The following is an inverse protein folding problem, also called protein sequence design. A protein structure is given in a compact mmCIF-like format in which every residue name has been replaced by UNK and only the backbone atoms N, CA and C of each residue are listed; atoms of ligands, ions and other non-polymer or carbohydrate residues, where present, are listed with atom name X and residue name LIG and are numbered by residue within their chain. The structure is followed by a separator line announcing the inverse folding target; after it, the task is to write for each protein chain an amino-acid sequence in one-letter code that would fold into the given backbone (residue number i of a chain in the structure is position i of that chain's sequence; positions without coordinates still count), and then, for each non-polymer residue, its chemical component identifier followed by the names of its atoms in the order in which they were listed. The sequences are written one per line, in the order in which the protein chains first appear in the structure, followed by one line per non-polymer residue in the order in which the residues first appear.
data_IF_842057625038
#
_entry.id   IF_842057625038
#
_cell.length_a   1.000
_cell.length_b   1.000
_cell.length_c   1.000
_cell.angle_alpha   90.00
_cell.angle_beta   90.00
_cell.angle_gamma   90.00
#
_symmetry.space_group_name_H-M   'P 1'
#
loop_
_entity.id
_entity.type
_entity.pdbx_description
1 polymer ?
#
# COMPACT_ATOMS: atom_id res chain seq x y z
N UNK A 1 -13.14 16.89 24.86
CA UNK A 1 -12.47 15.24 24.65
C UNK A 1 -11.24 15.14 24.92
N UNK A 2 -10.67 14.28 25.67
CA UNK A 2 -9.28 14.06 26.04
C UNK A 2 -8.61 13.27 24.68
N UNK A 3 -7.26 13.84 24.35
CA UNK A 3 -6.73 13.50 22.93
C UNK A 3 -6.25 12.20 23.27
N UNK A 4 -6.07 11.51 24.55
CA UNK A 4 -5.65 10.22 24.31
C UNK A 4 -6.90 9.16 24.06
N UNK A 5 -8.62 9.61 24.42
CA UNK A 5 -9.43 8.89 23.75
C UNK A 5 -9.81 8.72 22.16
N UNK A 6 -9.23 10.26 21.57
CA UNK A 6 -9.06 10.86 20.57
C UNK A 6 -8.04 9.34 19.64
N UNK A 7 -6.64 9.84 20.28
CA UNK A 7 -5.73 8.87 19.53
C UNK A 7 -6.14 7.11 19.79
N UNK A 8 -6.68 6.64 21.12
CA UNK A 8 -7.03 5.41 20.62
C UNK A 8 -8.24 4.81 19.71
N UNK A 9 -9.38 5.85 19.43
CA UNK A 9 -9.90 5.81 18.31
C UNK A 9 -8.81 5.89 16.95
N UNK A 10 -8.27 6.94 16.56
CA UNK A 10 -7.43 6.77 15.26
C UNK A 10 -6.96 5.54 15.14
N UNK A 11 -6.01 5.28 16.27
CA UNK A 11 -5.03 4.17 16.03
C UNK A 11 -5.27 2.82 16.01
N UNK A 12 -7.17 2.67 17.00
CA UNK A 12 -7.56 1.41 16.50
C UNK A 12 -8.05 1.14 14.77
N UNK A 13 -8.33 2.12 14.35
CA UNK A 13 -8.79 2.20 12.93
C UNK A 13 -7.56 1.72 11.88
N UNK A 14 -6.55 2.24 12.34
CA UNK A 14 -5.17 2.49 11.19
C UNK A 14 -4.84 0.53 12.15
N UNK A 15 -4.75 -0.17 13.10
CA UNK A 15 -4.70 -1.05 13.22
C UNK A 15 -5.64 -2.01 12.35
N UNK A 16 -6.83 -1.99 12.46
CA UNK A 16 -8.23 -2.67 11.58
C UNK A 16 -7.73 -2.69 10.47
N UNK A 17 -7.39 -1.39 9.97
CA UNK A 17 -7.16 -1.43 8.08
C UNK A 17 -5.34 -1.58 7.57
N UNK A 18 -4.54 -1.82 8.46
CA UNK A 18 -3.17 -2.74 8.23
C UNK A 18 -3.50 -4.16 8.56
N UNK A 19 -3.96 -4.64 9.28
CA UNK A 19 -4.25 -6.17 9.29
C UNK A 19 -5.08 -6.44 8.51
N UNK A 20 -5.64 -5.75 7.40
CA UNK A 20 -5.89 -5.85 6.31
C UNK A 20 -5.09 -6.25 5.34
N UNK A 21 -3.87 -5.32 5.13
CA UNK A 21 -3.51 -4.97 4.21
C UNK A 21 -2.07 -6.06 4.37
N UNK A 22 -1.63 -6.92 5.42
CA UNK A 22 -0.40 -7.49 5.44
C UNK A 22 -0.44 -8.65 6.14
N UNK A 23 -1.73 -8.78 6.88
CA UNK A 23 -1.65 -9.90 7.86
C UNK A 23 -2.33 -11.45 6.89
N UNK A 24 -2.31 -11.24 5.91
CA UNK A 24 -3.12 -12.03 4.53
C UNK A 24 -1.56 -12.78 4.09
N UNK A 25 -0.45 -11.67 3.82
CA UNK A 25 0.55 -11.89 3.63
C UNK A 25 1.30 -13.31 3.45
N UNK A 26 1.18 -14.11 4.97
CA UNK A 26 1.69 -14.73 5.46
C UNK A 26 0.38 -16.28 4.85
N UNK A 27 -0.89 -16.26 4.56
CA UNK A 27 -1.89 -16.61 4.88
C UNK A 27 -2.15 -17.46 3.24
N UNK A 28 -1.76 -16.81 2.46
CA UNK A 28 -1.88 -16.77 0.78
C UNK A 28 -1.80 -18.29 0.22
N UNK A 29 -0.64 -19.01 0.80
CA UNK A 29 -0.69 -20.53 -0.13
C UNK A 29 -1.75 -21.24 1.08
N UNK A 30 -1.92 -20.96 2.05
CA UNK A 30 -3.26 -22.03 2.96
C UNK A 30 -4.52 -21.55 2.36
N UNK A 31 -4.67 -20.23 1.95
CA UNK A 31 -5.89 -19.81 1.03
C UNK A 31 -6.26 -20.64 -0.33
N UNK A 32 -5.32 -20.52 -1.09
CA UNK A 32 -4.88 -21.77 -2.31
C UNK A 32 -5.12 -22.97 -1.97
N UNK A 33 -5.02 -23.21 -1.08
CA UNK A 33 -4.81 -24.91 -0.65
C UNK A 33 -6.09 -25.07 -0.27
N UNK A 34 -6.72 -24.35 0.64
CA UNK A 34 -8.19 -24.18 1.27
C UNK A 34 -9.80 -24.17 0.31
N UNK A 35 -9.49 -23.19 -0.46
CA UNK A 35 -10.11 -23.03 -1.60
C UNK A 35 -10.13 -24.00 -2.90
N UNK A 36 -9.10 -24.42 -3.03
CA UNK A 36 -8.79 -25.81 -4.60
C UNK A 36 -8.64 -24.63 -5.57
N UNK A 37 -8.06 -23.87 -5.36
CA UNK A 37 -7.55 -22.71 -6.41
C UNK A 37 -6.25 -22.84 -6.36
N UNK A 38 -4.97 -22.06 -7.38
CA UNK A 38 -4.20 -21.77 -8.01
C UNK A 38 -3.95 -20.06 -7.12
N UNK A 39 -2.28 -19.90 -7.08
CA UNK A 39 -1.56 -18.89 -6.41
C UNK A 39 -1.81 -17.54 -7.07
N UNK A 40 -1.92 -17.74 -9.02
CA UNK A 40 -2.60 -16.09 -9.24
C UNK A 40 -3.79 -16.11 -8.86
N UNK A 41 -5.04 -16.75 -8.56
CA UNK A 41 -6.32 -16.64 -8.02
C UNK A 41 -6.32 -15.52 -6.59
N UNK A 42 -5.62 -16.48 -5.92
CA UNK A 42 -5.32 -15.81 -4.25
C UNK A 42 -4.45 -14.48 -4.82
N UNK A 43 -3.67 -14.49 -5.89
CA UNK A 43 -2.65 -13.14 -6.10
C UNK A 43 -3.96 -12.03 -6.38
N UNK A 44 -4.63 -12.56 -7.47
CA UNK A 44 -5.96 -11.37 -7.69
C UNK A 44 -6.43 -11.03 -6.81
N UNK A 45 -6.67 -11.65 -5.22
CA UNK A 45 -7.86 -11.42 -4.10
C UNK A 45 -7.18 -10.57 -3.76
N UNK A 46 -5.53 -10.26 -3.82
CA UNK A 46 -5.04 -9.26 -2.85
C UNK A 46 -4.74 -7.92 -4.19
N UNK A 47 -4.82 -8.28 -5.11
CA UNK A 47 -4.90 -6.74 -6.28
C UNK A 47 -6.24 -6.53 -6.31
N UNK A 48 -7.22 -7.08 -5.98
CA UNK A 48 -9.00 -6.68 -5.95
C UNK A 48 -8.86 -5.53 -4.28
N UNK A 49 -7.91 -5.89 -3.22
CA UNK A 49 -8.47 -5.29 -1.98
C UNK A 49 -7.85 -4.03 -2.49
N UNK A 50 -5.89 -3.92 -2.70
CA UNK A 50 -5.57 -2.66 -2.96
C UNK A 50 -5.89 -1.84 -3.90
N UNK A 51 -6.57 -2.37 -5.11
CA UNK A 51 -6.99 -1.18 -6.31
C UNK A 51 -8.41 -0.86 -5.74
N UNK A 52 -9.32 -2.01 -5.25
CA UNK A 52 -10.21 -0.86 -4.35
C UNK A 52 -9.96 -0.24 -3.34
N UNK A 53 -9.21 0.15 -2.73
CA UNK A 53 -8.44 0.55 -1.40
C UNK A 53 -7.71 1.94 -2.51
N UNK A 54 -6.82 2.01 -3.60
CA UNK A 54 -6.80 3.19 -4.74
C UNK A 54 -7.68 4.01 -4.75
N UNK A 55 -9.04 3.39 -5.99
CA UNK A 55 -9.74 4.00 -6.07
C UNK A 55 -10.68 4.78 -4.51
N UNK A 56 -11.38 4.37 -3.72
CA UNK A 56 -11.72 5.03 -2.63
C UNK A 56 -10.92 5.88 -1.68
N UNK A 57 -9.55 5.53 -2.06
CA UNK A 57 -8.22 6.94 -1.47
C UNK A 57 -8.79 7.84 -2.36
N UNK A 58 -9.18 7.95 -3.31
CA UNK A 58 -9.10 9.17 -4.17
C UNK A 58 -10.56 10.21 -3.89
N UNK A 59 -11.46 9.37 -3.36
CA UNK A 59 -13.02 10.58 -3.36
C UNK A 59 -13.37 10.16 -1.91
N UNK A 60 -13.43 9.34 -1.18
CA UNK A 60 -13.70 9.00 -0.01
C UNK A 60 -13.16 10.21 1.46
N UNK A 61 -11.44 10.51 0.95
CA UNK A 61 -11.38 11.59 1.84
C UNK A 61 -12.28 12.92 1.56
N UNK A 62 -12.50 13.31 0.51
CA UNK A 62 -13.33 14.37 0.09
C UNK A 62 -14.84 14.34 0.78
N UNK A 63 -15.47 12.96 0.51
CA UNK A 63 -16.99 12.56 0.62
C UNK A 63 -16.77 12.79 2.84
N UNK A 64 -15.42 12.27 3.15
CA UNK A 64 -15.48 12.36 4.66
C UNK A 64 -15.42 14.05 5.13
N UNK A 65 -14.87 14.96 4.52
CA UNK A 65 -14.89 16.80 4.47
C UNK A 65 -16.57 17.40 4.24
N UNK A 66 -17.23 16.67 3.63
CA UNK A 66 -18.69 16.66 3.12
C UNK A 66 -19.88 15.91 4.00
N UNK A 67 -19.64 14.93 4.58
CA UNK A 67 -20.83 13.92 5.31
C UNK A 67 -20.41 14.04 6.49
N UNK A 68 -18.94 14.67 7.32
CA UNK A 68 -18.44 14.16 8.61
C UNK A 68 -17.47 13.24 8.34
N UNK A 69 -15.70 13.37 9.16
CA UNK A 69 -14.86 12.17 8.95
C UNK A 69 -15.16 11.13 10.17
N UNK A 70 -16.09 11.67 11.13
CA UNK A 70 -16.58 10.17 12.03
C UNK A 70 -17.42 9.49 11.04
N UNK A 71 -18.44 9.75 10.94
CA UNK A 71 -19.74 9.14 9.98
C UNK A 71 -19.15 8.19 9.15
N UNK A 72 -17.63 9.32 8.11
CA UNK A 72 -17.22 8.02 7.12
C UNK A 72 -16.21 6.97 7.73
N UNK A 73 -15.58 7.39 8.31
CA UNK A 73 -14.45 6.86 9.04
C UNK A 73 -15.60 5.19 9.58
N UNK A 74 -16.13 5.86 10.15
CA UNK A 74 -17.25 4.10 10.59
C UNK A 74 -17.49 3.55 10.04
N UNK A 75 -18.23 4.36 8.71
CA UNK A 75 -18.53 3.59 7.83
C UNK A 75 -17.84 2.70 7.25
N UNK A 76 -16.27 2.79 6.63
CA UNK A 76 -15.56 2.18 6.45
C UNK A 76 -14.88 0.43 7.31
N UNK A 77 -14.96 1.58 8.51
CA UNK A 77 -15.11 0.22 9.59
C UNK A 77 -15.94 -0.97 9.34
N UNK A 78 -17.09 -0.46 9.41
CA UNK A 78 -18.40 -1.45 9.04
C UNK A 78 -17.99 -1.78 7.43
N UNK A 79 -17.78 -1.54 6.73
CA UNK A 79 -17.19 -1.97 5.38
C UNK A 79 -16.15 -3.53 5.59
N UNK A 80 -15.07 -3.14 6.44
CA UNK A 80 -14.09 -3.93 6.83
C UNK A 80 -14.94 -5.20 7.29
N UNK A 81 -15.47 -5.23 8.69
CA UNK A 81 -16.46 -5.96 8.82
C UNK A 81 -16.99 -6.83 8.08
N UNK A 82 -18.22 -6.26 7.49
CA UNK A 82 -18.68 -6.73 6.47
C UNK A 82 -17.98 -7.97 5.28
N UNK A 83 -16.96 -7.25 4.73
CA UNK A 83 -16.22 -8.23 3.87
C UNK A 83 -15.28 -8.84 4.79
N UNK A 84 -14.58 -8.85 6.32
CA UNK A 84 -14.10 -9.54 7.15
C UNK A 84 -15.07 -10.73 7.26
N UNK A 85 -16.13 -10.98 7.37
CA UNK A 85 -17.36 -11.60 7.31
C UNK A 85 -17.67 -12.37 6.05
N UNK A 86 -17.64 -12.04 5.15
CA UNK A 86 -17.65 -12.19 4.13
C UNK A 86 -17.16 -13.41 3.71
N UNK A 87 -15.34 -13.03 3.54
CA UNK A 87 -14.05 -13.50 3.29
C UNK A 87 -14.21 -14.64 4.53
N UNK A 88 -14.39 -14.89 5.91
CA UNK A 88 -14.27 -15.69 6.45
C UNK A 88 -15.59 -16.72 6.41
N UNK A 89 -16.37 -16.58 5.56
CA UNK A 89 -17.42 -17.60 5.13
C UNK A 89 -17.40 -17.80 3.76
N UNK A 90 -16.56 -17.22 2.93
CA UNK A 90 -16.05 -17.64 1.85
C UNK A 90 -15.79 -18.95 1.31
N UNK A 91 -16.75 -20.00 0.37
CA UNK A 91 -16.83 -21.10 0.02
C UNK A 91 -15.79 -21.32 -1.12
N UNK A 92 -15.83 -20.15 -2.15
CA UNK A 92 -14.80 -20.16 -3.26
C UNK A 92 -13.76 -19.10 -3.65
N UNK A 93 -12.95 -18.67 -4.51
CA UNK A 93 -12.77 -17.32 -4.84
C UNK A 93 -13.25 -16.17 -5.52
N UNK A 94 -14.19 -16.50 -6.14
CA UNK A 94 -15.02 -15.36 -6.77
C UNK A 94 -15.50 -14.97 -5.48
N UNK A 95 -15.84 -15.08 -4.31
CA UNK A 95 -16.81 -14.74 -3.25
C UNK A 95 -15.51 -13.89 -2.33
N UNK A 96 -14.80 -14.89 -2.14
CA UNK A 96 -13.25 -14.25 -1.22
C UNK A 96 -12.95 -13.02 -1.99
N UNK A 97 -13.08 -12.55 -3.58
CA UNK A 97 -12.77 -11.31 -4.00
C UNK A 97 -13.47 -10.24 -4.11
N UNK A 98 -14.77 -10.69 -3.92
CA UNK A 98 -16.31 -10.09 -3.88
C UNK A 98 -15.78 -9.35 -2.27
N UNK A 99 -15.23 -10.15 -1.25
CA UNK A 99 -14.70 -9.78 0.30
C UNK A 99 -13.75 -8.70 0.38
N UNK A 100 -13.04 -9.05 -0.36
CA UNK A 100 -11.66 -7.91 -0.77
C UNK A 100 -11.64 -6.96 -1.16
N UNK A 101 -12.73 -6.97 -2.50
CA UNK A 101 -13.07 -5.49 -2.51
C UNK A 101 -13.77 -4.96 -1.73
N UNK A 102 -14.72 -5.21 -1.15
CA UNK A 102 -15.26 -4.44 0.05
C UNK A 102 -14.13 -4.18 0.86
N UNK A 103 -13.44 -4.94 1.65
CA UNK A 103 -12.79 -4.58 2.44
C UNK A 103 -11.67 -3.21 2.45
N UNK A 104 -10.86 -3.52 0.70
CA UNK A 104 -10.68 -2.25 0.06
C UNK A 104 -11.51 -1.32 0.29
N UNK A 105 -12.46 -1.13 0.29
CA UNK A 105 -13.13 0.32 0.51
C UNK A 105 -12.27 1.44 1.52
N UNK A 106 -11.82 0.43 2.73
CA UNK A 106 -10.98 1.02 3.97
C UNK A 106 -9.48 1.67 3.30
N UNK A 107 -9.29 1.63 2.15
CA UNK A 107 -7.94 1.92 1.90
C UNK A 107 -7.74 3.88 2.37
N UNK A 108 -8.57 4.86 2.41
CA UNK A 108 -8.77 5.97 3.15
C UNK A 108 -8.65 5.99 4.51
N UNK A 109 -8.39 5.15 5.09
CA UNK A 109 -8.54 5.21 6.65
C UNK A 109 -7.71 6.31 6.86
N UNK A 110 -6.22 5.61 7.16
CA UNK A 110 -5.19 6.57 7.94
C UNK A 110 -5.32 8.07 7.07
N UNK A 111 -5.09 8.09 6.19
CA UNK A 111 -5.59 9.53 5.45
C UNK A 111 -6.58 10.15 6.65
N UNK A 112 -7.90 10.15 6.08
CA UNK A 112 -8.76 9.75 7.05
C UNK A 112 -8.40 10.42 8.55
N UNK A 113 -8.11 9.31 9.27
CA UNK A 113 -7.22 9.71 10.81
C UNK A 113 -6.48 11.13 10.54
N UNK A 114 -5.22 11.21 9.99
CA UNK A 114 -5.07 12.54 10.06
C UNK A 114 -5.34 13.35 9.84
N UNK A 115 -6.71 13.54 8.49
CA UNK A 115 -7.24 14.76 8.76
C UNK A 115 -7.94 14.99 9.64
N UNK A 116 -8.55 14.33 10.52
CA UNK A 116 -9.67 14.25 11.41
C UNK A 116 -8.15 14.75 12.87
N UNK A 117 -6.99 14.73 12.97
CA UNK A 117 -5.98 14.76 13.97
C UNK A 117 -5.73 16.04 13.56
N UNK A 118 -5.01 16.62 12.38
CA UNK A 118 -5.29 17.65 11.93
C UNK A 118 -6.30 18.83 12.55
N UNK A 119 -7.66 18.73 12.07
CA UNK A 119 -8.89 19.38 12.46
C UNK A 119 -9.24 19.51 13.98
N UNK A 120 -8.50 18.77 14.38
CA UNK A 120 -8.33 18.62 15.96
C UNK A 120 -7.46 18.92 16.85
N UNK A 121 -6.34 19.05 16.81
CA UNK A 121 -4.47 19.30 17.42
C UNK A 121 -4.44 20.23 16.36
N UNK A 122 -4.45 22.21 17.05
CA UNK A 122 -3.85 22.71 16.32
C UNK A 122 -2.51 23.15 16.59
N UNK A 123 -1.88 22.71 17.84
CA UNK A 123 -0.20 22.88 17.75
C UNK A 123 0.52 21.96 16.61
N UNK A 124 1.44 22.78 16.00
CA UNK A 124 2.03 22.14 15.12
C UNK A 124 3.02 21.23 15.73
N UNK A 125 3.70 21.14 16.95
CA UNK A 125 4.99 20.49 17.79
C UNK A 125 3.98 19.10 18.16
N UNK A 126 2.60 18.94 18.49
CA UNK A 126 1.82 18.27 18.85
C UNK A 126 1.23 17.19 17.94
N UNK A 127 0.64 18.15 17.38
CA UNK A 127 -0.08 18.07 15.77
C UNK A 127 1.42 16.57 15.39
N UNK A 128 2.65 17.15 14.75
CA UNK A 128 3.74 16.60 13.90
C UNK A 128 4.22 14.98 15.14
N UNK A 129 4.01 15.02 16.73
CA UNK A 129 4.31 14.20 17.46
C UNK A 129 3.40 13.15 17.39
N UNK A 130 1.59 12.89 17.23
CA UNK A 130 0.87 12.61 17.20
C UNK A 130 0.30 11.76 15.42
N UNK A 131 0.84 12.47 14.47
CA UNK A 131 1.00 12.12 13.19
C UNK A 131 2.18 11.19 13.17
N UNK A 132 3.35 11.25 13.81
CA UNK A 132 4.18 10.22 13.98
C UNK A 132 4.15 9.18 14.68
N UNK A 133 3.04 8.63 15.75
CA UNK A 133 2.83 7.95 16.10
C UNK A 133 1.49 6.92 15.35
N UNK A 134 0.83 7.99 14.85
CA UNK A 134 -0.13 6.98 13.38
C UNK A 134 0.73 6.45 13.37
N UNK A 135 1.97 6.75 12.41
CA UNK A 135 2.68 6.39 11.48
C UNK A 135 3.54 5.13 11.67
N UNK A 136 3.79 4.85 13.11
CA UNK A 136 4.99 4.39 13.96
C UNK A 136 3.80 3.17 13.64
N UNK A 137 2.64 3.23 14.57
CA UNK A 137 1.92 1.64 14.82
C UNK A 137 1.14 1.27 13.43
N UNK A 138 1.34 2.08 12.44
CA UNK A 138 0.95 1.51 11.24
C UNK A 138 1.82 0.37 10.79
N UNK A 139 3.00 1.16 10.72
CA UNK A 139 4.27 0.19 10.11
C UNK A 139 4.77 -0.62 11.24
N UNK A 140 5.04 -0.94 12.48
CA UNK A 140 5.00 -1.65 13.85
C UNK A 140 3.94 -2.65 13.69
N UNK A 141 2.51 -2.73 13.60
CA UNK A 141 1.39 -3.47 13.32
C UNK A 141 1.75 -3.89 12.27
N UNK A 142 2.23 -3.81 10.88
CA UNK A 142 2.53 -5.27 10.05
C UNK A 142 3.57 -6.34 10.28
N UNK A 143 4.86 -6.06 11.41
CA UNK A 143 5.06 -6.83 11.50
C UNK A 143 4.89 -7.78 12.53
N UNK A 144 3.71 -7.53 13.36
CA UNK A 144 2.99 -8.46 14.40
C UNK A 144 2.14 -9.02 13.93
N UNK A 145 1.31 -8.54 12.85
CA UNK A 145 0.00 -8.77 12.45
C UNK A 145 0.39 -10.32 11.64
N UNK A 146 1.44 -10.03 10.54
CA UNK A 146 1.71 -11.17 10.23
C UNK A 146 2.32 -12.55 10.58
N UNK A 147 2.81 -12.50 11.64
CA UNK A 147 2.73 -13.28 12.56
C UNK A 147 1.75 -13.86 13.24
N UNK A 148 0.89 -12.58 13.79
CA UNK A 148 -0.73 -13.44 13.97
C UNK A 148 -1.06 -14.11 13.17
N UNK A 149 -1.40 -13.52 12.12
CA UNK A 149 -1.68 -14.25 10.69
C UNK A 149 -1.05 -15.62 10.33
N UNK A 150 0.52 -16.08 10.16
CA UNK A 150 0.73 -17.31 9.92
C UNK A 150 0.46 -17.80 11.09
N UNK A 151 0.76 -17.59 12.16
CA UNK A 151 -0.14 -18.86 13.62
C UNK A 151 -1.63 -19.02 13.30
N UNK A 152 -2.42 -17.74 12.86
CA UNK A 152 -3.52 -18.53 12.81
C UNK A 152 -3.82 -19.71 11.43
N UNK A 153 -3.21 -19.23 10.37
CA UNK A 153 -2.86 -19.85 8.88
C UNK A 153 -2.78 -21.24 9.56
N UNK A 154 -1.95 -21.38 10.50
CA UNK A 154 -1.35 -22.81 10.87
C UNK A 154 -1.92 -23.60 11.74
N UNK A 155 -2.68 -22.82 12.93
CA UNK A 155 -3.87 -23.95 13.93
C UNK A 155 -5.30 -23.80 13.51
N UNK A 156 -5.96 -22.60 12.71
CA UNK A 156 -7.21 -22.12 12.57
C UNK A 156 -7.39 -22.53 11.16
N UNK A 157 -6.71 -22.15 10.43
CA UNK A 157 -6.97 -21.70 8.97
C UNK A 157 -6.78 -20.15 8.52
N UNK A 158 -7.91 -20.07 7.05
CA UNK A 158 -7.49 -18.79 6.71
C UNK A 158 -8.64 -18.19 7.61
N UNK A 159 -9.65 -19.05 7.45
CA UNK A 159 -10.62 -18.15 8.33
C UNK A 159 -10.92 -17.70 9.26
N UNK A 160 -9.98 -17.98 10.08
CA UNK A 160 -9.56 -17.66 11.44
C UNK A 160 -9.11 -16.15 11.42
N UNK A 161 -8.19 -16.01 10.51
CA UNK A 161 -7.84 -14.59 10.00
C UNK A 161 -8.77 -13.87 9.79
N UNK A 162 -9.82 -14.33 8.57
CA UNK A 162 -10.32 -13.00 8.57
C UNK A 162 -11.77 -12.68 9.69
N UNK A 163 -12.12 -13.76 10.76
CA UNK A 163 -12.67 -13.89 11.54
C UNK A 163 -11.61 -12.60 13.07
N UNK A 164 -10.48 -12.60 13.11
CA UNK A 164 -9.86 -11.56 13.60
C UNK A 164 -9.53 -10.51 12.87
N UNK A 165 -9.74 -10.31 11.96
CA UNK A 165 -9.89 -8.71 11.58
C UNK A 165 -11.54 -8.37 11.62
N UNK A 166 -12.78 -8.85 11.24
CA UNK A 166 -14.09 -8.74 11.43
C UNK A 166 -14.19 -7.91 13.51
N UNK A 167 -13.28 -9.02 14.35
CA UNK A 167 -13.48 -8.42 15.58
C UNK A 167 -12.59 -7.36 15.79
N UNK A 168 -11.27 -7.05 15.30
CA UNK A 168 -10.57 -5.42 15.80
C UNK A 168 -11.27 -4.73 15.07
N UNK A 169 -12.19 -4.80 13.41
CA UNK A 169 -12.88 -3.83 12.79
C UNK A 169 -14.06 -3.76 14.01
N UNK A 170 -14.46 -4.56 14.53
CA UNK A 170 -15.62 -4.29 15.38
C UNK A 170 -15.40 -3.08 16.40
N UNK A 171 -14.30 -3.31 17.15
CA UNK A 171 -13.60 -3.07 18.17
C UNK A 171 -13.27 -1.35 17.48
N UNK A 172 -12.56 -1.39 16.58
CA UNK A 172 -12.34 -0.30 15.71
C UNK A 172 -13.51 1.14 15.88
N UNK A 173 -14.40 0.47 15.28
CA UNK A 173 -15.80 0.94 14.99
C UNK A 173 -16.06 1.59 16.16
N UNK A 174 -16.64 0.61 16.65
CA UNK A 174 -17.12 0.96 18.65
C UNK A 174 -15.64 2.07 18.91
N UNK A 175 -14.70 2.42 18.99
CA UNK A 175 -14.10 3.26 19.82
C UNK A 175 -13.98 4.55 18.57
N UNK A 176 -14.23 4.94 17.61
CA UNK A 176 -14.47 5.80 16.41
C UNK A 176 -15.92 6.31 16.81
N UNK A 177 -16.87 5.42 16.95
CA UNK A 177 -18.27 6.07 17.45
C UNK A 177 -18.35 7.23 18.70
N UNK A 178 -17.37 6.26 19.55
CA UNK A 178 -17.74 6.48 20.91
C UNK A 178 -16.87 7.77 21.36
N UNK A 179 -15.23 7.78 20.64
CA UNK A 179 -14.29 8.75 20.83
C UNK A 179 -13.75 9.73 19.82
N UNK A 180 -14.38 9.75 18.59
CA UNK A 180 -13.75 10.43 17.49
C UNK A 180 -14.61 11.76 17.41
N UNK A 181 -14.68 12.80 17.60
CA UNK A 181 -15.02 14.00 17.31
C UNK A 181 -15.69 13.99 15.68
N UNK A 182 -17.25 14.58 15.93
CA UNK A 182 -17.58 14.71 14.24
C UNK A 182 -17.44 15.77 13.73
N UNK A 183 -16.50 16.08 12.66
CA UNK A 183 -16.01 17.23 11.88
C UNK A 183 -17.39 17.68 11.28
N UNK A 184 -17.16 19.25 11.60
CA UNK A 184 -18.55 20.04 11.41
C UNK A 184 -18.35 19.74 9.28
N UNK A 185 -18.99 19.47 8.72
CA UNK A 185 -19.38 19.23 7.27
C UNK A 185 -18.84 20.85 6.90
N UNK A 186 -18.33 20.56 5.12
CA UNK A 186 -18.42 22.01 4.80
C UNK A 186 -19.31 22.38 3.91
N UNK A 187 -19.58 23.13 4.60
CA UNK A 187 -21.08 24.42 3.71
C UNK A 187 -20.64 24.83 2.35
N UNK A 188 -21.94 23.90 1.28
CA UNK A 188 -21.44 24.29 0.10
C UNK A 188 -20.92 23.39 -0.75
N UNK A 189 -19.75 22.22 -0.62
CA UNK A 189 -19.12 21.87 -1.20
C UNK A 189 -20.13 20.22 -1.74
N UNK A 190 -20.05 19.85 -2.57
CA UNK A 190 -20.61 19.22 -3.33
C UNK A 190 -19.40 18.04 -4.12
N UNK A 191 -20.19 16.43 -3.69
CA UNK A 191 -19.62 15.63 -4.32
C UNK A 191 -19.58 15.40 -6.45
N UNK A 192 -18.86 15.43 -6.71
CA UNK A 192 -18.67 15.54 -8.21
C UNK A 192 -18.61 13.81 -8.40
N UNK A 193 -20.15 13.73 -8.45
CA UNK A 193 -20.09 11.71 -9.12
C UNK A 193 -20.12 11.58 -10.05
N UNK A 194 -19.69 12.56 -11.04
CA UNK A 194 -19.44 12.36 -12.44
C UNK A 194 -17.59 12.02 -12.56
N UNK A 195 -17.56 12.89 -11.90
CA UNK A 195 -16.08 12.39 -11.90
C UNK A 195 -15.61 11.03 -11.72
N UNK A 196 -16.23 11.13 -10.72
CA UNK A 196 -16.27 9.36 -9.57
C UNK A 196 -16.63 8.30 -10.42
N UNK A 197 -17.65 8.21 -11.33
CA UNK A 197 -17.72 7.34 -12.01
C UNK A 197 -17.34 6.41 -12.73
N UNK A 198 -16.61 7.51 -13.88
CA UNK A 198 -15.95 7.16 -14.90
C UNK A 198 -14.43 6.70 -14.32
N UNK A 199 -13.99 7.23 -13.17
CA UNK A 199 -12.60 6.64 -12.62
C UNK A 199 -12.46 5.26 -12.14
N UNK A 200 -14.24 4.89 -11.37
CA UNK A 200 -14.53 3.80 -10.94
C UNK A 200 -14.14 2.73 -11.93
N UNK A 201 -15.44 3.19 -12.63
CA UNK A 201 -15.57 1.99 -14.04
C UNK A 201 -13.85 2.11 -14.78
N UNK A 202 -12.98 2.93 -14.91
CA UNK A 202 -11.69 2.70 -15.14
C UNK A 202 -11.22 1.35 -14.66
N UNK A 203 -10.85 1.70 -13.23
CA UNK A 203 -10.01 0.78 -12.66
C UNK A 203 -10.40 -0.45 -12.36
N UNK A 204 -12.00 -0.73 -12.71
CA UNK A 204 -13.05 -2.04 -12.19
C UNK A 204 -12.51 -2.67 -13.77
N UNK A 205 -12.08 -1.87 -14.97
CA UNK A 205 -11.99 -2.23 -16.29
C UNK A 205 -10.24 -3.03 -16.31
N UNK A 206 -9.61 -2.19 -15.68
CA UNK A 206 -8.10 -2.49 -15.51
C UNK A 206 -8.32 -4.18 -14.86
N UNK A 207 -9.13 -3.83 -13.24
CA UNK A 207 -9.01 -5.15 -12.42
C UNK A 207 -9.52 -6.85 -13.52
N UNK A 208 -10.68 -5.99 -13.85
CA UNK A 208 -11.28 -7.71 -14.63
C UNK A 208 -10.49 -7.89 -15.98
N UNK A 209 -9.76 -6.90 -16.62
CA UNK A 209 -8.71 -7.06 -17.71
C UNK A 209 -7.34 -7.62 -17.17
N UNK A 210 -7.21 -7.79 -15.64
CA UNK A 210 -6.02 -8.56 -15.24
C UNK A 210 -6.59 -10.10 -14.88
N UNK A 211 -7.54 -9.67 -13.91
CA UNK A 211 -8.37 -11.51 -13.87
C UNK A 211 -8.17 -12.11 -15.48
N UNK A 212 -8.77 -11.73 -16.02
CA UNK A 212 -8.91 -12.74 -17.22
C UNK A 212 -7.74 -13.12 -17.75
N UNK A 213 -6.62 -11.76 -17.66
CA UNK A 213 -5.36 -12.29 -18.10
C UNK A 213 -4.47 -13.31 -17.42
N UNK A 214 -4.99 -13.47 -16.11
CA UNK A 214 -4.15 -14.26 -14.90
C UNK A 214 -4.57 -15.45 -15.43
N UNK A 215 -6.06 -15.98 -16.29
CA UNK A 215 -6.51 -17.68 -16.58
C UNK A 215 -5.57 -18.08 -17.62
N UNK A 216 -3.94 -16.81 -17.95
CA UNK A 216 -3.25 -17.61 -18.91
C UNK A 216 -3.52 -18.34 -20.39
N UNK A 217 -3.17 -19.65 -20.45
CA UNK A 217 -3.84 -20.47 -21.43
C UNK A 217 -5.04 -20.60 -21.69
N UNK A 218 -6.51 -19.91 -20.67
CA UNK A 218 -7.34 -20.55 -21.33
C UNK A 218 -8.30 -18.57 -21.35
N UNK A 219 -7.28 -17.96 -20.82
CA UNK A 219 -7.78 -16.31 -21.37
C UNK A 219 -8.19 -15.87 -23.03
N UNK A 220 -9.06 -15.26 -22.32
CA UNK A 220 -9.65 -14.49 -23.37
C UNK A 220 -9.13 -13.11 -23.69
N UNK A 221 -7.73 -13.08 -24.70
CA UNK A 221 -6.92 -11.71 -24.89
C UNK A 221 -8.04 -10.73 -25.42
N UNK A 222 -8.80 -11.01 -26.34
CA UNK A 222 -9.79 -10.18 -27.08
C UNK A 222 -10.45 -9.23 -25.74
N UNK A 223 -10.54 -9.72 -24.71
CA UNK A 223 -11.40 -9.34 -23.78
C UNK A 223 -10.45 -8.48 -23.35
N UNK A 224 -9.04 -9.03 -22.37
CA UNK A 224 -8.31 -8.68 -21.97
C UNK A 224 -8.10 -7.12 -22.99
N UNK A 225 -7.77 -7.06 -24.04
CA UNK A 225 -7.42 -6.02 -25.18
C UNK A 225 -8.45 -5.04 -24.93
N UNK A 226 -9.69 -5.47 -25.14
CA UNK A 226 -11.07 -4.59 -24.91
C UNK A 226 -11.33 -3.62 -23.70
N UNK A 227 -11.05 -4.44 -22.53
CA UNK A 227 -11.04 -3.94 -21.19
C UNK A 227 -9.85 -2.76 -20.75
N UNK A 228 -8.72 -3.14 -20.85
CA UNK A 228 -7.58 -2.27 -21.21
C UNK A 228 -8.16 -1.04 -22.13
N UNK A 229 -8.63 -0.87 -23.10
CA UNK A 229 -9.05 0.02 -23.85
C UNK A 229 -9.96 0.97 -23.45
N UNK A 230 -10.76 0.32 -22.86
CA UNK A 230 -12.43 0.69 -21.98
C UNK A 230 -11.77 1.56 -20.99
N UNK A 231 -10.52 0.81 -20.13
CA UNK A 231 -10.43 1.41 -19.22
C UNK A 231 -9.25 2.88 -19.42
N UNK A 232 -8.82 2.94 -20.24
CA UNK A 232 -7.87 4.15 -20.73
C UNK A 232 -8.28 4.93 -21.31
N UNK A 233 -10.11 4.81 -22.34
CA UNK A 233 -10.69 5.38 -22.59
C UNK A 233 -11.47 6.39 -21.30
N UNK A 234 -11.89 5.60 -20.33
CA UNK A 234 -12.86 6.26 -19.20
C UNK A 234 -11.64 7.03 -18.57
N UNK A 235 -10.52 6.86 -18.23
CA UNK A 235 -9.51 7.75 -18.04
C UNK A 235 -9.46 8.63 -18.66
N UNK A 236 -9.30 8.69 -19.86
CA UNK A 236 -9.43 10.14 -20.54
C UNK A 236 -11.17 10.96 -20.80
N UNK A 237 -11.75 9.98 -20.53
CA UNK A 237 -13.03 10.86 -20.09
C UNK A 237 -13.43 11.40 -18.52
N UNK A 238 -12.94 10.77 -17.60
CA UNK A 238 -12.41 11.64 -16.25
C UNK A 238 -11.44 12.34 -16.59
N UNK A 239 -10.64 12.78 -17.56
CA UNK A 239 -9.46 13.54 -17.17
C UNK A 239 -10.72 14.85 -17.85
N UNK A 240 -11.20 14.85 -19.13
CA UNK A 240 -12.02 15.72 -19.64
C UNK A 240 -13.18 16.19 -18.85
N UNK A 241 -14.12 15.20 -17.99
CA UNK A 241 -14.53 15.92 -16.56
C UNK A 241 -14.08 16.57 -15.76
N UNK A 242 -12.85 15.89 -15.65
CA UNK A 242 -12.00 17.26 -14.27
C UNK A 242 -11.76 18.40 -14.66
N UNK A 243 -11.46 18.54 -16.24
CA UNK A 243 -10.71 19.78 -16.55
C UNK A 243 -12.29 20.54 -16.40
N UNK A 244 -13.68 20.55 -16.75
CA UNK A 244 -14.00 21.40 -16.95
C UNK A 244 -14.96 21.47 -16.03
N UNK A 245 -14.75 21.23 -14.67
CA UNK A 245 -15.17 21.36 -12.93
C UNK A 245 -14.28 22.68 -12.52
N UNK A 246 -15.59 23.38 -11.53
CA UNK A 246 -15.43 24.21 -10.83
C UNK A 246 -14.45 23.82 -9.55
N UNK A 247 -14.99 22.61 -8.95
CA UNK A 247 -14.51 21.99 -8.16
C UNK A 247 -13.78 20.86 -8.47
N UNK A 248 -13.05 20.42 -9.17
CA UNK A 248 -12.27 18.88 -9.22
C UNK A 248 -11.94 18.35 -8.54
N UNK A 249 -12.52 16.66 -8.55
CA UNK A 249 -11.51 15.61 -7.43
C UNK A 249 -10.30 15.77 -7.52
N UNK A 250 -9.85 15.77 -8.21
CA UNK A 250 -8.49 15.96 -8.94
C UNK A 250 -7.86 16.94 -9.77
N UNK A 251 -7.26 17.64 -9.42
CA UNK A 251 -6.83 19.17 -9.77
C UNK A 251 -5.82 18.53 -11.04
N UNK A 252 -6.08 18.64 -12.45
CA UNK A 252 -5.31 18.31 -13.65
C UNK A 252 -4.13 19.07 -13.30
N UNK A 253 -3.72 20.06 -13.48
CA UNK A 253 -2.97 21.21 -13.50
C UNK A 253 -2.16 20.73 -12.38
N UNK A 254 -2.56 20.23 -11.32
CA UNK A 254 -1.33 19.12 -10.46
C UNK A 254 -0.63 18.73 -10.82
N UNK A 255 -1.48 17.23 -11.09
CA UNK A 255 -0.82 16.55 -12.31
C UNK A 255 -0.06 16.77 -13.27
N UNK A 256 -0.34 17.41 -13.90
CA UNK A 256 1.05 18.15 -15.11
C UNK A 256 2.16 17.99 -14.36
N UNK A 257 2.42 18.50 -13.06
CA UNK A 257 3.55 19.51 -12.35
C UNK A 257 4.42 17.66 -11.66
N UNK A 258 5.75 18.42 -12.50
CA UNK A 258 6.86 17.81 -12.41
C UNK A 258 7.12 16.61 -11.33
N UNK A 259 7.12 17.18 -9.91
CA UNK A 259 7.22 17.15 -8.70
C UNK A 259 5.83 16.07 -8.01
N UNK A 260 4.78 15.95 -8.61
CA UNK A 260 3.92 14.77 -8.65
C UNK A 260 3.48 13.93 -9.36
N UNK A 261 3.85 14.03 -10.74
CA UNK A 261 3.39 12.30 -11.27
C UNK A 261 4.72 12.52 -11.22
N UNK A 262 6.29 12.58 -10.98
CA UNK A 262 7.53 12.08 -11.12
C UNK A 262 7.42 10.99 -9.55
N UNK A 263 6.82 11.71 -8.54
CA UNK A 263 6.70 11.20 -6.99
C UNK A 263 5.72 10.05 -7.30
N UNK A 264 4.38 9.91 -7.96
CA UNK A 264 3.48 8.92 -7.90
C UNK A 264 3.95 8.42 -8.56
N UNK A 265 4.73 8.22 -9.54
CA UNK A 265 5.12 7.11 -10.63
C UNK A 265 6.51 6.31 -10.06
N UNK A 266 7.26 6.91 -9.11
CA UNK A 266 8.33 6.30 -8.37
C UNK A 266 8.14 5.03 -7.24
N UNK A 267 6.53 5.84 -7.05
CA UNK A 267 5.86 5.23 -5.71
C UNK A 267 5.02 3.89 -6.26
N UNK A 268 4.34 4.47 -7.43
CA UNK A 268 3.67 3.05 -8.36
C UNK A 268 4.56 1.89 -8.56
N UNK A 269 5.82 2.28 -9.13
CA UNK A 269 6.62 1.46 -10.06
C UNK A 269 7.51 0.62 -8.74
N UNK A 270 7.70 1.43 -6.64
CA UNK A 270 8.42 0.74 -6.23
C UNK A 270 7.77 -0.38 -5.71
N UNK A 271 6.44 0.26 -5.63
CA UNK A 271 5.11 -0.90 -4.94
C UNK A 271 5.05 -1.88 -5.70
N UNK A 272 4.40 -1.97 -6.87
CA UNK A 272 5.13 -2.71 -8.26
C UNK A 272 5.77 -3.86 -8.53
N UNK A 273 7.07 -3.50 -7.84
CA UNK A 273 8.26 -4.01 -7.95
C UNK A 273 8.97 -4.82 -7.12
N UNK A 274 8.08 -4.41 -5.58
CA UNK A 274 8.65 -4.94 -3.99
C UNK A 274 7.34 -5.40 -3.38
N UNK A 275 6.10 -5.21 -3.80
CA UNK A 275 5.36 -5.82 -2.76
C UNK A 275 4.91 -6.93 -2.76
N UNK A 276 4.61 -7.51 -3.92
CA UNK A 276 4.00 -8.87 -4.26
C UNK A 276 5.42 -9.85 -4.00
N UNK A 277 6.88 -9.32 -4.09
CA UNK A 277 7.99 -10.20 -3.98
C UNK A 277 8.08 -10.81 -2.53
N UNK A 278 7.87 -9.58 -1.60
CA UNK A 278 8.31 -10.03 -0.13
C UNK A 278 6.68 -10.36 0.31
N UNK A 279 5.99 -10.47 0.05
CA UNK A 279 4.58 -10.58 0.79
C UNK A 279 3.79 -11.63 0.16
N UNK A 280 4.09 -12.18 -0.93
CA UNK A 280 3.40 -13.70 -1.78
C UNK A 280 4.56 -13.80 -2.76
N UNK A 281 5.62 -13.83 -3.70
CA UNK A 281 6.35 -14.76 -4.20
C UNK A 281 6.98 -15.97 -3.04
N UNK A 282 8.12 -14.77 -2.21
CA UNK A 282 8.91 -15.31 -1.05
C UNK A 282 8.08 -15.93 0.01
N UNK A 283 6.89 -15.70 -0.13
CA UNK A 283 6.12 -16.46 1.12
C UNK A 283 5.70 -17.92 0.69
N UNK A 284 5.29 -17.95 -0.54
CA UNK A 284 4.76 -18.88 -1.37
C UNK A 284 6.04 -19.73 -1.63
N UNK A 285 6.94 -19.54 -1.98
CA UNK A 285 8.27 -20.51 -2.13
C UNK A 285 8.76 -20.86 -0.67
N UNK A 286 8.52 -19.94 0.20
CA UNK A 286 9.13 -20.61 1.45
C UNK A 286 8.46 -21.49 2.04
N UNK A 287 7.00 -21.95 1.94
CA UNK A 287 6.20 -22.84 2.61
C UNK A 287 5.60 -23.86 0.77
N UNK A 288 6.05 -23.71 -0.38
CA UNK A 288 6.19 -24.69 -0.74
C UNK A 288 7.02 -25.80 -0.62
N UNK A 289 6.74 -27.30 -0.36
CA UNK A 289 7.55 -28.20 0.26
C UNK A 289 8.46 -29.27 -1.13
N UNK A 290 7.84 -28.73 -2.33
CA UNK A 290 9.02 -28.94 -3.52
C UNK A 290 10.09 -28.27 -3.99
N UNK A 291 9.86 -27.11 -4.06
CA UNK A 291 10.37 -25.82 -4.98
C UNK A 291 11.37 -25.35 -3.92
N UNK A 292 10.55 -25.42 -2.85
CA UNK A 292 11.11 -24.39 -1.54
C UNK A 292 11.23 -24.85 -0.41
N UNK A 293 11.12 -24.28 0.62
CA UNK A 293 11.62 -24.84 2.13
C UNK A 293 10.14 -25.75 2.71
N UNK A 294 9.74 -25.81 2.35
CA UNK A 294 8.58 -26.53 3.17
C UNK A 294 8.14 -25.62 4.43
N UNK A 295 8.18 -24.38 4.94
CA UNK A 295 7.72 -23.88 6.15
C UNK A 295 6.69 -23.95 6.53
N UNK A 296 6.31 -23.76 7.36
CA UNK A 296 4.59 -23.56 8.59
C UNK A 296 4.61 -22.08 8.11
N UNK A 297 3.08 -21.55 8.00
CA UNK A 297 3.15 -20.75 7.90
C UNK A 297 3.54 -19.36 8.83
N UNK A 298 3.21 -20.39 10.17
CA UNK A 298 3.94 -19.19 11.77
C UNK A 298 5.24 -18.68 11.49
N UNK A 299 5.96 -19.94 11.50
CA UNK A 299 7.87 -19.95 10.84
C UNK A 299 7.85 -18.68 9.80
N UNK A 300 7.28 -18.80 8.54
CA UNK A 300 7.84 -18.43 7.30
C UNK A 300 7.17 -16.47 8.09
N UNK A 301 6.66 -16.80 8.37
CA UNK A 301 6.46 -14.86 9.44
C UNK A 301 6.99 -14.46 10.21
N UNK A 302 7.40 -15.90 11.22
CA UNK A 302 8.73 -15.10 12.50
C UNK A 302 10.13 -14.68 11.57
N UNK A 303 10.56 -15.83 10.47
CA UNK A 303 11.71 -15.39 9.81
C UNK A 303 12.14 -14.26 8.59
N UNK A 304 10.94 -14.04 7.99
CA UNK A 304 10.84 -13.52 6.81
C UNK A 304 10.18 -12.39 7.05
N UNK A 305 8.72 -12.05 7.11
CA UNK A 305 8.34 -11.31 7.40
C UNK A 305 7.72 -10.22 8.03
N UNK A 306 8.26 -10.80 9.84
CA UNK A 306 8.21 -10.13 10.82
C UNK A 306 9.43 -9.21 11.02
N UNK A 307 10.68 -9.59 10.83
CA UNK A 307 12.11 -9.34 10.62
C UNK A 307 12.18 -8.36 9.27
N UNK A 308 11.74 -8.29 8.21
CA UNK A 308 11.36 -7.15 7.60
C UNK A 308 10.68 -6.44 8.02
N UNK A 309 9.48 -6.21 8.51
CA UNK A 309 8.53 -5.36 9.53
C UNK A 309 9.22 -4.36 10.21
N UNK A 310 9.95 -5.31 11.23
CA UNK A 310 10.37 -4.67 12.37
C UNK A 310 11.21 -4.12 12.29
N UNK A 311 12.34 -4.17 11.62
CA UNK A 311 14.01 -3.23 11.19
C UNK A 311 13.55 -2.73 10.03
N UNK A 312 12.65 -2.64 8.99
CA UNK A 312 11.70 -1.36 8.64
C UNK A 312 11.30 -0.49 9.74
N UNK A 313 10.52 -0.69 10.60
CA UNK A 313 10.21 0.32 11.73
C UNK A 313 10.82 1.03 12.70
N UNK A 314 12.19 0.13 12.98
CA UNK A 314 13.77 0.62 13.75
C UNK A 314 14.18 1.56 12.96
N UNK A 315 14.94 1.31 10.91
CA UNK A 315 15.52 2.02 10.69
C UNK A 315 14.79 3.64 9.85
N UNK A 316 13.12 3.31 9.95
CA UNK A 316 12.62 4.58 9.23
C UNK A 316 12.84 6.35 10.35
N UNK A 317 12.80 5.72 11.41
CA UNK A 317 13.12 7.26 12.51
C UNK A 317 14.52 7.86 12.46
N UNK A 318 15.64 6.77 11.82
CA UNK A 318 16.95 7.10 11.33
C UNK A 318 16.88 7.32 10.20
N UNK A 319 16.31 7.52 9.19
CA UNK A 319 16.27 8.13 7.78
C UNK A 319 15.44 8.74 7.48
N UNK A 320 14.50 8.86 8.40
CA UNK A 320 13.22 10.75 8.35
C UNK A 320 14.76 11.45 8.95
N UNK A 321 14.92 11.47 10.04
CA UNK A 321 16.43 12.50 10.67
C UNK A 321 17.58 12.78 9.46
N UNK A 322 17.81 11.99 8.90
CA UNK A 322 19.06 12.03 7.98
C UNK A 322 18.48 12.94 6.37
N UNK A 323 17.02 12.60 6.25
CA UNK A 323 16.66 12.82 5.05
C UNK A 323 17.01 14.47 4.93
N UNK A 324 17.07 14.96 5.78
CA UNK A 324 16.71 16.88 5.35
C UNK A 324 18.04 17.32 5.73
N UNK A 325 19.13 16.49 6.26
CA UNK A 325 20.25 16.91 6.08
C UNK A 325 21.16 16.76 4.22
N UNK A 326 20.95 14.99 4.30
CA UNK A 326 21.44 14.55 3.42
C UNK A 326 20.81 14.34 1.89
N UNK A 327 19.27 15.44 1.87
CA UNK A 327 18.45 15.32 0.91
C UNK A 327 17.81 14.21 0.48
N UNK A 328 16.41 14.30 0.65
CA UNK A 328 14.96 13.52 0.80
C UNK A 328 15.27 12.60 -0.74
N UNK A 329 15.52 13.20 -1.97
CA UNK A 329 15.70 12.28 -3.11
C UNK A 329 17.02 11.16 -3.20
N UNK A 330 18.55 11.90 -2.69
CA UNK A 330 19.53 10.85 -2.01
C UNK A 330 19.47 9.57 -1.22
N UNK A 331 18.44 10.14 0.36
CA UNK A 331 18.26 8.70 1.16
C UNK A 331 17.39 8.38 -0.03
N UNK A 332 16.27 8.71 -0.68
CA UNK A 332 15.13 7.86 -1.59
C UNK A 332 16.49 6.89 -2.20
N UNK A 333 16.98 6.81 -3.53
CA UNK A 333 17.53 7.19 -4.26
C UNK A 333 18.83 5.43 -3.77
N UNK A 334 19.02 5.74 -2.52
CA UNK A 334 20.11 4.71 -1.61
C UNK A 334 18.96 3.90 -1.02
N UNK A 335 18.15 4.12 -0.95
CA UNK A 335 17.04 3.00 -0.58
C UNK A 335 16.35 2.34 -1.45
N UNK A 336 16.42 2.96 -2.97
CA UNK A 336 15.73 1.77 -3.79
C UNK A 336 17.37 0.97 -4.73
N UNK A 337 18.13 1.40 -4.75
CA UNK A 337 19.96 0.91 -4.57
C UNK A 337 19.57 -0.47 -3.82
N UNK A 338 19.61 -0.30 -2.26
CA UNK A 338 19.48 -1.05 -1.57
C UNK A 338 18.63 -2.24 -1.87
N UNK A 339 17.48 -1.95 -2.32
CA UNK A 339 16.09 -2.73 -2.50
C UNK A 339 16.47 -3.34 -3.80
N UNK A 340 17.22 -2.89 -4.85
CA UNK A 340 17.82 -3.35 -5.94
C UNK A 340 18.42 -5.22 -5.72
N UNK A 341 19.47 -4.48 -4.71
CA UNK A 341 20.40 -5.48 -4.38
C UNK A 341 19.80 -6.77 -3.85
N UNK A 342 18.87 -6.00 -2.53
CA UNK A 342 18.24 -7.32 -1.90
C UNK A 342 16.94 -8.10 -2.58
N UNK A 343 16.12 -7.51 -3.73
CA UNK A 343 15.69 -7.96 -4.59
C UNK A 343 16.61 -9.35 -5.49
N UNK A 344 17.89 -8.72 -6.02
CA UNK A 344 18.91 -9.51 -6.64
C UNK A 344 19.74 -10.69 -6.02
N UNK A 345 20.06 -10.64 -4.57
CA UNK A 345 20.28 -11.67 -3.79
C UNK A 345 19.29 -12.58 -3.11
N UNK A 346 17.66 -11.91 -3.53
CA UNK A 346 16.97 -12.58 -2.78
C UNK A 346 16.03 -13.84 -4.29
N UNK A 347 16.77 -13.35 -5.50
CA UNK A 347 16.50 -14.54 -6.99
C UNK A 347 17.89 -14.91 -7.17
N UNK A 348 18.75 -15.07 -6.50
CA UNK A 348 19.94 -15.84 -6.84
C UNK A 348 20.04 -16.38 -5.13
N UNK A 349 20.96 -16.27 -4.54
CA UNK A 349 21.10 -16.98 -2.91
C UNK A 349 19.82 -17.35 -2.67
N UNK A 350 19.29 -16.69 -2.44
CA UNK A 350 17.75 -16.70 -1.49
C UNK A 350 17.02 -18.18 -1.77
N UNK A 351 16.66 -18.41 -3.40
CA UNK A 351 16.12 -19.39 -3.71
C UNK A 351 16.73 -20.92 -3.13
N UNK A 352 18.08 -20.91 -2.64
CA UNK A 352 19.01 -21.64 -2.52
C UNK A 352 19.25 -21.98 -1.20
N UNK A 353 19.20 -21.15 -0.24
CA UNK A 353 19.50 -20.89 1.36
C UNK A 353 18.62 -20.06 1.93
N UNK A 354 18.08 -20.54 2.77
CA UNK A 354 17.10 -20.29 3.69
C UNK A 354 17.62 -19.02 4.63
N UNK A 355 19.06 -18.81 4.94
CA UNK A 355 19.84 -17.74 5.95
C UNK A 355 19.72 -17.00 4.68
N UNK A 356 20.13 -17.22 3.13
CA UNK A 356 20.54 -16.42 2.63
C UNK A 356 19.23 -15.49 2.03
N UNK A 357 18.01 -16.27 2.17
CA UNK A 357 16.30 -15.83 1.67
C UNK A 357 16.22 -14.52 2.96
N UNK A 358 16.32 -15.04 4.58
CA UNK A 358 16.17 -14.68 5.33
C UNK A 358 17.08 -13.04 5.28
N UNK A 359 18.66 -13.38 5.10
CA UNK A 359 19.38 -12.12 5.01
C UNK A 359 18.77 -11.23 3.87
N UNK A 360 18.29 -11.68 2.87
CA UNK A 360 17.95 -10.49 1.78
C UNK A 360 16.42 -10.07 2.19
N UNK A 361 15.82 -10.73 2.97
CA UNK A 361 14.47 -10.20 3.45
C UNK A 361 14.69 -9.04 4.72
N UNK A 362 15.76 -9.45 5.44
CA UNK A 362 15.86 -7.88 6.44
C UNK A 362 16.41 -6.83 5.37
N UNK A 363 17.74 -7.45 4.62
CA UNK A 363 18.42 -6.19 3.67
C UNK A 363 16.93 -5.42 3.39
N UNK A 364 16.06 -5.82 2.64
CA UNK A 364 14.92 -5.19 1.63
C UNK A 364 14.38 -4.80 3.35
N UNK A 365 13.87 -5.26 4.36
CA UNK A 365 13.25 -4.31 5.32
C UNK A 365 14.06 -2.72 5.56
N UNK A 366 15.36 -2.97 5.53
CA UNK A 366 16.32 -1.81 6.00
C UNK A 366 15.92 -0.77 4.80
N UNK A 367 16.29 -1.76 3.87
CA UNK A 367 15.93 -0.47 2.29
C UNK A 367 14.93 0.14 1.84
N UNK A 368 13.99 -0.47 2.01
CA UNK A 368 12.42 -0.35 1.36
C UNK A 368 11.95 -0.01 2.40
N UNK A 369 11.65 -1.03 3.55
CA UNK A 369 10.68 -0.32 4.66
C UNK A 369 10.98 0.66 5.18
N UNK A 370 12.39 0.74 5.53
CA UNK A 370 13.09 1.88 6.53
C UNK A 370 13.48 2.75 5.42
N UNK A 371 14.00 2.92 4.43
CA UNK A 371 14.42 3.96 3.75
C UNK A 371 13.60 4.44 3.10
N UNK A 372 13.36 3.76 1.93
CA UNK A 372 12.51 4.45 0.57
C UNK A 372 11.41 4.68 0.80
N UNK A 373 10.40 3.31 1.70
CA UNK A 373 8.93 3.94 2.09
C UNK A 373 8.85 5.15 2.62
N UNK A 374 9.45 5.22 3.73
CA UNK A 374 9.43 6.61 4.29
C UNK A 374 9.85 7.47 3.77
N UNK A 375 10.72 7.58 2.77
CA UNK A 375 11.19 8.70 2.12
C UNK A 375 9.89 9.22 0.99
N UNK A 376 9.26 8.17 0.60
CA UNK A 376 8.01 8.53 -0.92
C UNK A 376 7.27 9.55 -0.08
N UNK A 377 6.42 8.63 1.44
CA UNK A 377 5.63 9.12 1.88
C UNK A 377 6.46 10.83 2.42
N UNK A 378 7.31 10.56 2.89
CA UNK A 378 8.06 12.06 3.47
C UNK A 378 8.18 13.47 2.08
N UNK A 379 8.33 12.84 0.69
CA UNK A 379 8.29 13.32 -0.33
C UNK A 379 6.70 13.96 -0.63
N UNK A 380 5.86 13.13 -0.63
CA UNK A 380 4.69 13.55 -0.37
C UNK A 380 3.84 14.14 0.33
N UNK A 381 4.80 14.85 1.29
CA UNK A 381 4.46 15.75 2.11
C UNK A 381 5.21 16.84 2.46
N UNK A 382 6.51 17.10 1.69
CA UNK A 382 7.27 17.94 1.58
C UNK A 382 7.46 18.88 0.12
N UNK A 383 6.93 18.04 -0.86
CA UNK A 383 6.09 18.21 -2.22
C UNK A 383 4.85 18.97 -2.16
N UNK A 384 4.04 18.79 -1.29
CA UNK A 384 2.77 19.26 -1.31
C UNK A 384 2.83 20.85 -1.28
N UNK A 385 1.80 21.47 -1.70
CA UNK A 385 1.36 22.85 -1.89
C UNK A 385 0.74 23.36 -0.64
N UNK A 386 0.94 24.59 -0.03
CA UNK A 386 0.54 24.98 1.27
C UNK A 386 -1.03 25.16 0.89
N UNK A 387 -1.53 25.55 -0.53
CA UNK A 387 -2.79 25.70 -0.73
C UNK A 387 -3.84 24.51 -0.41
N UNK A 388 -2.87 23.30 -0.96
CA UNK A 388 -3.94 21.97 -1.07
C UNK A 388 -3.22 20.57 -0.08
N UNK A 389 -2.16 21.01 1.32
CA UNK A 389 -1.54 20.15 1.58
C UNK A 389 -1.88 18.71 2.06
N UNK A 390 -2.95 18.40 1.51
CA UNK A 390 -3.32 16.93 1.88
C UNK A 390 -3.17 16.10 -0.13
N UNK A 391 -3.24 17.00 -0.93
CA UNK A 391 -3.63 16.41 -2.00
C UNK A 391 -2.27 15.75 -2.58
N UNK A 392 -1.25 15.43 -2.66
CA UNK A 392 0.19 15.15 -2.80
C UNK A 392 0.17 14.17 -1.87
N UNK A 393 0.47 13.94 -0.44
CA UNK A 393 0.12 12.65 0.16
C UNK A 393 -1.06 11.69 0.05
N UNK A 394 -2.41 12.21 -0.11
CA UNK A 394 -3.57 11.05 -0.61
C UNK A 394 -3.54 10.81 -1.99
N UNK A 395 -2.74 11.40 -3.07
CA UNK A 395 -2.43 11.01 -4.65
C UNK A 395 -1.26 9.72 -4.18
N UNK A 396 -0.14 9.95 -3.31
CA UNK A 396 0.70 9.00 -3.35
C UNK A 396 0.60 8.01 -2.11
N UNK A 397 -0.80 7.78 -1.65
CA UNK A 397 -1.01 6.44 -1.20
C UNK A 397 -1.98 6.35 -2.36
N UNK A 398 -2.87 6.40 -2.63
CA UNK A 398 -3.60 5.91 -3.99
C UNK A 398 -2.50 5.17 -4.69
N UNK A 399 -1.34 5.82 -5.08
CA UNK A 399 -0.41 5.13 -6.05
C UNK A 399 0.55 3.90 -5.89
N UNK A 400 0.24 4.29 -4.02
CA UNK A 400 0.85 3.09 -2.96
C UNK A 400 0.13 2.05 -3.39
N UNK A 401 -1.01 1.80 -3.36
CA UNK A 401 -2.15 0.69 -2.78
C UNK A 401 -2.19 0.36 -4.63
N UNK A 402 -2.33 1.44 -5.21
CA UNK A 402 -2.63 0.61 -6.84
C UNK A 402 -1.00 -0.21 -7.07
N UNK A 403 0.13 0.39 -6.83
CA UNK A 403 1.06 -0.25 -7.09
C UNK A 403 1.39 -1.49 -6.18
N UNK A 404 0.68 -1.88 -5.07
CA UNK A 404 0.83 -2.79 -4.29
C UNK A 404 -0.22 -3.71 -4.77
N UNK A 405 -1.25 -3.49 -5.70
CA UNK A 405 -2.41 -4.30 -6.56
C UNK A 405 -1.56 -4.80 -7.62
N UNK A 406 -1.10 -3.71 -8.76
CA UNK A 406 -0.19 -4.39 -9.75
C UNK A 406 0.64 -5.74 -9.76
N UNK A 407 0.99 -4.76 -8.70
CA UNK A 407 2.74 -6.28 -8.50
C UNK A 407 1.81 -7.64 -7.96
N UNK A 408 0.67 -7.80 -7.24
CA UNK A 408 0.31 -9.04 -6.69
C UNK A 408 -0.52 -9.58 -7.88
N UNK A 409 -0.92 -8.34 -9.09
CA UNK A 409 -1.53 -8.87 -10.51
C UNK A 409 -0.17 -9.94 -11.73
N UNK A 410 1.17 -9.10 -11.74
CA UNK A 410 1.61 -9.21 -12.62
C UNK A 410 3.11 -10.19 -11.92
N UNK A 411 3.52 -9.79 -10.96
CA UNK A 411 4.61 -10.68 -10.46
C UNK A 411 4.10 -12.60 -10.52
N UNK A 412 2.94 -12.73 -9.90
CA UNK A 412 2.68 -13.98 -10.12
C UNK A 412 2.89 -14.71 -11.54
N UNK A 413 2.07 -14.30 -12.06
CA UNK A 413 1.76 -14.84 -13.19
C UNK A 413 3.14 -14.94 -14.01
N UNK A 414 4.32 -13.84 -14.08
CA UNK A 414 5.36 -14.57 -14.71
C UNK A 414 6.01 -15.70 -14.00
N UNK A 415 6.04 -15.64 -12.47
CA UNK A 415 6.63 -17.13 -12.18
C UNK A 415 5.80 -18.23 -12.48
N UNK A 416 4.64 -18.18 -12.69
CA UNK A 416 3.77 -19.43 -13.06
C UNK A 416 4.19 -19.50 -14.75
N UNK A 417 4.14 -18.90 -15.34
CA UNK A 417 4.97 -18.68 -16.47
C UNK A 417 6.43 -19.29 -16.99
N UNK A 418 7.09 -19.39 -15.83
CA UNK A 418 8.45 -19.60 -16.18
C UNK A 418 8.92 -20.72 -15.25
N UNK A 419 7.77 -21.81 -14.62
CA UNK A 419 7.83 -22.45 -13.89
C UNK A 419 6.81 -23.90 -14.41
N UNK A 420 7.61 -24.63 -15.98
CA UNK A 420 6.59 -25.01 -16.49
C UNK A 420 5.96 -26.36 -15.55
N UNK A 421 4.35 -26.97 -15.78
CA UNK A 421 4.14 -28.09 -15.22
C UNK A 421 4.83 -29.13 -15.33
N UNK A 422 5.60 -29.74 -14.13
CA UNK A 422 6.39 -30.99 -13.73
C UNK A 422 7.87 -30.45 -13.66
N UNK A 423 8.20 -29.04 -13.73
CA UNK A 423 9.88 -29.05 -13.51
C UNK A 423 9.93 -28.64 -11.94
N UNK A 424 11.20 -29.44 -11.22
CA UNK A 424 11.43 -28.82 -10.15
C UNK A 424 12.47 -27.84 -10.30
N UNK A 425 12.04 -26.70 -10.99
CA UNK A 425 13.21 -25.71 -10.87
C UNK A 425 12.35 -24.46 -10.42
N UNK A 426 13.03 -23.73 -9.54
CA UNK A 426 12.91 -22.31 -8.97
C UNK A 426 12.75 -21.48 -9.95
N UNK A 427 13.32 -21.50 -11.24
CA UNK A 427 13.33 -20.65 -12.56
C UNK A 427 12.39 -19.41 -12.67
N UNK A 428 11.08 -20.01 -12.03
CA UNK A 428 9.55 -19.40 -12.11
C UNK A 428 9.59 -18.18 -11.11
N UNK A 429 10.10 -18.50 -9.86
CA UNK A 429 9.91 -17.76 -8.72
C UNK A 429 11.28 -16.60 -9.41
N UNK A 430 12.43 -16.92 -9.45
CA UNK A 430 13.67 -16.65 -9.85
C UNK A 430 13.42 -14.81 -10.94
N UNK A 431 12.57 -15.75 -11.99
CA UNK A 431 11.87 -14.75 -13.12
C UNK A 431 10.76 -13.91 -12.53
N UNK A 432 10.29 -14.17 -11.56
CA UNK A 432 8.93 -13.45 -10.38
C UNK A 432 9.94 -12.03 -10.30
N UNK A 433 10.40 -12.65 -9.19
CA UNK A 433 11.53 -11.74 -8.16
C UNK A 433 12.60 -10.57 -9.33
N UNK A 434 12.78 -11.10 -10.18
CA UNK A 434 13.59 -10.89 -11.38
C UNK A 434 13.18 -9.94 -12.12
N UNK A 435 11.46 -9.80 -12.63
CA UNK A 435 10.38 -8.83 -12.92
C UNK A 435 10.42 -7.40 -11.70
N UNK A 436 10.18 -7.86 -10.59
CA UNK A 436 10.74 -7.19 -9.82
C UNK A 436 11.42 -6.11 -9.77
N UNK A 437 12.53 -6.82 -8.95
CA UNK A 437 14.09 -6.28 -9.51
C UNK A 437 14.22 -5.20 -10.61
N UNK A 438 13.41 -5.47 -12.13
CA UNK A 438 13.50 -4.79 -13.03
C UNK A 438 12.74 -3.51 -12.88
N UNK A 439 11.51 -3.63 -12.44
CA UNK A 439 10.53 -2.60 -12.52
C UNK A 439 11.25 -1.82 -11.21
N UNK A 440 11.75 -2.17 -10.03
CA UNK A 440 12.47 -1.30 -8.56
C UNK A 440 13.52 -0.18 -9.66
N UNK A 441 14.17 -1.37 -10.49
CA UNK A 441 15.29 -0.25 -11.52
C UNK A 441 14.88 0.68 -12.21
N UNK A 442 13.87 0.52 -12.85
CA UNK A 442 12.67 1.85 -13.28
C UNK A 442 12.71 2.59 -12.47
N UNK A 443 12.01 2.42 -11.53
CA UNK A 443 11.43 3.10 -10.40
C UNK A 443 12.84 3.72 -9.74
N UNK A 444 13.75 3.21 -9.91
CA UNK A 444 15.25 4.32 -9.46
C UNK A 444 15.55 5.67 -10.29
N UNK A 445 15.29 4.85 -11.78
CA UNK A 445 15.46 5.71 -13.18
C UNK A 445 14.26 6.99 -12.93
N UNK A 446 13.21 6.75 -12.77
CA UNK A 446 11.88 7.81 -12.18
C UNK A 446 12.79 8.83 -11.88
N UNK A 447 13.24 8.46 -10.49
CA UNK A 447 13.31 8.81 -8.88
C UNK A 447 14.17 10.23 -9.28
N UNK A 448 15.05 10.05 -10.46
CA UNK A 448 16.06 10.96 -10.86
C UNK A 448 15.66 12.57 -11.62
N UNK A 449 14.04 11.95 -12.05
CA UNK A 449 12.95 13.61 -12.29
C UNK A 449 12.25 13.91 -11.28
N UNK A 450 12.27 13.79 -10.09
CA UNK A 450 11.97 14.12 -9.02
C UNK A 450 12.58 15.59 -8.52
N UNK A 451 12.12 16.86 -8.71
CA UNK A 451 12.63 17.69 -8.56
C UNK A 451 13.01 17.99 -6.98
N UNK A 452 14.09 19.03 -6.99
CA UNK A 452 14.17 19.44 -5.30
C UNK A 452 13.34 19.90 -4.43
N UNK A 453 12.88 19.19 -3.02
CA UNK A 453 11.83 20.34 -2.55
C UNK A 453 12.88 22.01 -1.99
N UNK A 454 11.74 22.84 -2.56
CA UNK A 454 12.23 23.96 -2.19
C UNK A 454 12.16 24.44 -0.79
N UNK A 455 11.95 23.82 0.49
CA UNK A 455 12.59 23.55 1.82
C UNK A 455 13.63 23.29 1.88
N UNK A 456 14.56 22.74 1.36
CA UNK A 456 15.61 22.59 1.41
C UNK A 456 16.92 23.42 1.07
N UNK A 457 16.37 24.82 0.27
CA UNK A 457 17.36 26.05 0.27
C UNK A 457 17.33 27.14 1.16
N UNK A 458 16.18 27.37 1.85
CA UNK A 458 16.05 27.68 3.34
C UNK A 458 17.06 27.59 4.35
N UNK A 459 17.28 26.28 4.97
CA UNK A 459 18.13 26.07 5.54
C UNK A 459 19.87 25.87 4.90
N UNK A 460 19.54 26.36 3.77
CA UNK A 460 21.36 26.82 3.02
C UNK A 460 21.35 28.06 2.71
N UNK A 461 20.44 28.89 3.03
CA UNK A 461 20.68 30.30 3.21
C UNK A 461 21.47 30.59 3.81
N UNK A 462 22.72 31.19 3.69
CA UNK A 462 23.99 31.87 4.76
C UNK A 462 22.78 32.50 5.47
N UNK A 463 23.37 32.29 7.55
CA UNK A 463 22.47 32.94 7.97
C UNK A 463 23.26 34.25 8.27
N UNK A 464 22.37 35.29 8.18
CA UNK A 464 22.28 36.76 8.15
C UNK A 464 23.14 37.31 9.44
N UNK A 465 23.22 36.62 10.10
CA UNK A 465 24.82 36.82 10.96
C UNK A 465 26.19 36.83 10.58
N UNK A 466 26.03 35.58 9.60
CA UNK A 466 27.62 35.48 9.17
C UNK A 466 27.74 36.43 8.07
N UNK A 467 26.36 37.19 7.34
CA UNK A 467 26.92 37.86 5.84
C UNK A 467 27.04 39.79 6.89
N UNK A 468 26.68 39.90 7.95
CA UNK A 468 27.22 41.30 8.85
C UNK A 468 28.29 40.93 9.28
N UNK A 469 29.35 39.95 9.64
CA UNK A 469 30.72 39.60 9.97
C UNK A 469 31.69 39.90 8.97
N UNK A 470 31.14 39.88 7.59
CA UNK A 470 31.91 39.78 6.54
C UNK A 470 32.09 40.88 5.99
N UNK A 471 31.32 42.31 6.56
CA UNK A 471 30.70 43.35 6.14
C UNK A 471 31.49 44.39 6.81
#
# INVERSE_FOLDING_TARGET
MGTVALMTALLSACVAFQLNASMMSAVLPTMAKELNTDEVAVGLSQTAFFTSGAIFGVFLPRLSDIRGRRLVLAALLVFVVLGSVLGALAPNIAVLDVARIIQGCSGPVVPICLLMLRSTVTEPGRYGTLMGLIAAVNGGVAGVDTLLGGYLATHVGFRGVFWTMAVVAVIAAVFVLRWAPESRPSEGTRMDWLGVAPLVLAVASVLFALNEAGKLGSARWSMVVGLLVLGVALLVVFYQVEKRRSEPLVNAAHLRQRETWALLLTTLLTMTGIFATINGLVVTFAQDGHLGFGLRPDVTSLLLLTPFALVGWIVGPFAGRLAPRWGYRRVLRVGLLGSIVSLALMATAGLHSLPALVLSAVLLGITYAGIANIMLNGLGVVLSRPESPGFLPGMNSAAFNFGAGLSFAVLPVVQVLGSPTGSDSSAGFAGGIGLGLLITAGALGVSFLIPRPAAAELDSAPDPADTAAAA
#
